data_IF_300144517515
#
_entry.id   IF_300144517515
#
_cell.length_a   1.000
_cell.length_b   1.000
_cell.length_c   1.000
_cell.angle_alpha   90.00
_cell.angle_beta   90.00
_cell.angle_gamma   90.00
#
_symmetry.space_group_name_H-M   'P 1'
#
loop_
_entity.id
_entity.type
_entity.pdbx_description
1 polymer ?
#
# COMPACT_ATOMS: atom_id res chain seq x y z
N UNK A 1 40.29 -7.64 2.62
CA UNK A 1 40.04 -6.14 1.90
C UNK A 1 39.90 -6.24 0.44
N UNK A 2 39.14 -4.91 0.22
CA UNK A 2 38.67 -4.57 -1.23
C UNK A 2 40.06 -3.93 -1.90
N UNK A 3 40.63 -5.07 -2.64
CA UNK A 3 41.62 -4.28 -3.61
C UNK A 3 41.71 -2.83 -4.74
N UNK A 4 42.67 -2.30 -4.70
CA UNK A 4 42.79 -1.23 -4.69
C UNK A 4 41.87 -1.22 -6.80
N UNK A 5 42.32 -2.70 -7.76
CA UNK A 5 41.65 -3.00 -8.97
C UNK A 5 40.46 -3.07 -8.93
N UNK A 6 39.48 -3.50 -7.98
CA UNK A 6 38.50 -3.32 -7.61
C UNK A 6 37.70 -1.58 -7.58
N UNK A 7 38.36 -0.95 -7.18
CA UNK A 7 37.92 0.22 -6.96
C UNK A 7 38.00 0.68 -8.49
N UNK A 8 39.18 0.74 -9.33
CA UNK A 8 39.40 0.95 -10.39
C UNK A 8 38.22 0.71 -11.27
N UNK A 9 37.96 -0.98 -11.38
CA UNK A 9 36.62 -1.60 -12.07
C UNK A 9 35.29 -0.78 -11.65
N UNK A 10 35.02 -0.36 -10.56
CA UNK A 10 33.97 0.61 -10.29
C UNK A 10 33.90 1.87 -10.56
N UNK A 11 34.64 2.22 -11.01
CA UNK A 11 34.69 4.08 -11.38
C UNK A 11 33.53 4.21 -12.73
N UNK A 12 33.56 3.61 -13.19
CA UNK A 12 32.36 3.51 -14.50
C UNK A 12 31.13 3.07 -14.22
N UNK A 13 30.68 2.66 -12.98
CA UNK A 13 29.61 2.34 -12.41
C UNK A 13 29.01 3.11 -10.73
N UNK A 14 30.51 3.85 -10.78
CA UNK A 14 30.17 4.88 -9.49
C UNK A 14 29.25 6.00 -9.98
N UNK A 15 27.94 6.44 -9.22
CA UNK A 15 27.09 6.99 -9.16
C UNK A 15 27.53 8.69 -9.43
N UNK A 16 28.27 9.12 -10.71
CA UNK A 16 28.63 10.24 -11.54
C UNK A 16 27.26 10.21 -11.80
N UNK A 17 26.69 11.64 -10.97
CA UNK A 17 25.50 12.61 -10.59
C UNK A 17 25.82 13.57 -11.96
N UNK A 18 25.81 13.35 -13.03
CA UNK A 18 26.12 13.65 -14.55
C UNK A 18 24.92 14.59 -14.37
N UNK A 19 24.98 15.87 -14.85
CA UNK A 19 23.87 16.76 -15.49
C UNK A 19 22.55 16.26 -16.40
N UNK A 20 23.35 14.80 -17.14
CA UNK A 20 22.79 14.49 -18.06
C UNK A 20 21.87 13.41 -17.46
N UNK A 21 22.42 12.54 -16.46
CA UNK A 21 21.22 11.63 -15.72
C UNK A 21 20.23 12.46 -14.89
N UNK A 22 20.46 13.47 -14.28
CA UNK A 22 19.03 14.31 -13.53
C UNK A 22 18.22 14.44 -14.18
N UNK A 23 19.07 15.15 -16.33
CA UNK A 23 18.14 15.48 -17.18
C UNK A 23 17.43 13.99 -17.60
N UNK A 24 17.61 13.63 -17.67
CA UNK A 24 16.95 11.63 -17.81
C UNK A 24 15.59 11.73 -16.49
N UNK A 25 16.29 11.61 -15.30
CA UNK A 25 15.55 11.14 -13.86
C UNK A 25 14.30 11.78 -14.64
N UNK A 26 14.99 13.70 -14.62
CA UNK A 26 13.42 14.29 -14.56
C UNK A 26 12.39 14.41 -15.86
N UNK A 27 13.21 14.36 -16.82
CA UNK A 27 12.18 13.33 -18.27
C UNK A 27 11.02 12.53 -18.16
N UNK A 28 12.40 11.25 -17.00
CA UNK A 28 11.46 10.54 -16.60
C UNK A 28 10.36 10.13 -15.58
N UNK A 29 10.68 11.20 -14.82
CA UNK A 29 9.62 11.70 -13.60
C UNK A 29 8.14 12.63 -14.19
N UNK A 30 8.49 13.37 -15.54
CA UNK A 30 7.37 14.06 -15.91
C UNK A 30 6.88 13.22 -16.71
N UNK A 31 7.43 12.75 -18.09
CA UNK A 31 6.58 11.34 -18.63
C UNK A 31 5.66 10.33 -18.03
N UNK A 32 6.04 10.07 -16.60
CA UNK A 32 5.64 8.97 -15.71
C UNK A 32 4.03 9.89 -15.09
N UNK A 33 4.58 11.12 -14.81
CA UNK A 33 3.75 12.33 -14.33
C UNK A 33 2.15 11.89 -15.23
N UNK A 34 2.56 12.97 -16.45
CA UNK A 34 1.66 12.89 -17.65
C UNK A 34 0.76 11.15 -17.60
N UNK A 35 1.83 10.21 -18.00
CA UNK A 35 0.78 9.32 -18.04
C UNK A 35 0.14 8.96 -16.88
N UNK A 36 0.17 9.13 -15.17
CA UNK A 36 -0.75 8.80 -14.43
C UNK A 36 -1.70 10.03 -14.50
N UNK A 37 -1.50 11.06 -14.89
CA UNK A 37 -2.89 11.81 -15.15
C UNK A 37 -3.52 11.75 -16.03
N UNK A 38 -3.13 10.93 -17.63
CA UNK A 38 -3.82 10.49 -18.28
C UNK A 38 -4.59 9.18 -18.22
N UNK A 39 -4.15 8.13 -17.16
CA UNK A 39 -4.70 7.32 -17.00
C UNK A 39 -6.02 7.45 -15.69
N UNK A 40 -5.37 8.75 -14.94
CA UNK A 40 -6.56 9.26 -13.41
C UNK A 40 -7.52 9.77 -14.27
N UNK A 41 -7.32 10.83 -16.11
CA UNK A 41 -8.91 11.19 -16.57
C UNK A 41 -9.33 10.52 -17.02
N UNK A 42 -8.55 9.01 -17.70
CA UNK A 42 -9.39 8.02 -18.22
C UNK A 42 -10.24 7.25 -16.93
N UNK A 43 -9.73 7.36 -16.24
CA UNK A 43 -10.62 6.51 -15.10
C UNK A 43 -11.73 7.25 -14.35
N UNK A 44 -11.42 8.37 -14.60
CA UNK A 44 -13.08 9.52 -14.25
C UNK A 44 -13.76 9.55 -15.77
N UNK A 45 -13.03 9.79 -16.75
CA UNK A 45 -14.61 9.37 -17.44
C UNK A 45 -14.67 7.88 -17.83
N UNK A 46 -14.28 6.76 -17.96
CA UNK A 46 -15.12 5.88 -17.53
C UNK A 46 -16.02 5.73 -16.56
N UNK A 47 -15.77 6.22 -15.69
CA UNK A 47 -16.70 6.33 -14.06
C UNK A 47 -17.73 7.17 -14.78
N UNK A 48 -17.50 8.24 -15.18
CA UNK A 48 -18.41 9.26 -15.69
C UNK A 48 -19.48 8.77 -16.95
N UNK A 49 -19.07 8.01 -17.96
CA UNK A 49 -19.73 6.97 -18.50
C UNK A 49 -21.04 5.86 -17.75
N UNK A 50 -20.04 4.71 -17.05
CA UNK A 50 -20.66 4.56 -16.59
C UNK A 50 -22.12 4.86 -15.23
N UNK A 51 -21.57 5.99 -15.04
CA UNK A 51 -22.83 6.68 -13.96
C UNK A 51 -24.39 7.44 -14.84
N UNK A 52 -23.52 7.55 -16.16
CA UNK A 52 -25.17 7.92 -16.71
C UNK A 52 -26.30 6.99 -16.86
N UNK A 53 -27.46 7.42 -17.16
CA UNK A 53 -28.35 7.24 -17.38
C UNK A 53 -28.49 6.22 -18.90
N UNK A 54 -28.97 4.97 -19.27
CA UNK A 54 -29.32 4.78 -20.83
C UNK A 54 -30.16 5.46 -21.25
N UNK A 55 -29.90 6.02 -22.68
CA UNK A 55 -30.47 6.32 -23.47
C UNK A 55 -31.97 5.71 -24.05
N UNK A 56 -33.24 6.06 -24.03
CA UNK A 56 -34.39 5.89 -24.07
C UNK A 56 -34.82 4.38 -25.26
N UNK A 57 -33.16 4.89 -26.47
CA UNK A 57 -33.53 3.95 -27.41
C UNK A 57 -32.77 2.66 -27.21
N UNK A 58 -32.31 2.48 -26.39
CA UNK A 58 -32.10 1.12 -25.53
C UNK A 58 -33.04 0.43 -25.24
N UNK A 59 -34.50 0.15 -25.73
CA UNK A 59 -35.55 -0.17 -25.16
C UNK A 59 -35.59 -1.93 -24.23
N UNK A 60 -34.89 -2.63 -25.08
CA UNK A 60 -34.71 -3.77 -25.30
C UNK A 60 -33.81 -4.23 -23.79
N UNK A 61 -32.86 -3.27 -23.84
CA UNK A 61 -31.60 -3.18 -22.76
C UNK A 61 -32.94 -3.05 -20.89
N UNK A 62 -33.16 -1.39 -21.50
CA UNK A 62 -33.97 -1.08 -20.11
C UNK A 62 -35.51 -2.11 -19.99
N UNK A 63 -36.10 -3.14 -20.83
CA UNK A 63 -37.25 -4.41 -20.43
C UNK A 63 -36.43 -5.29 -19.75
N UNK A 64 -35.27 -5.60 -19.83
CA UNK A 64 -34.54 -6.64 -19.34
C UNK A 64 -34.33 -6.32 -17.60
N UNK A 65 -33.60 -5.28 -17.74
CA UNK A 65 -33.49 -4.31 -16.35
C UNK A 65 -34.66 -4.01 -16.04
N UNK A 66 -36.01 -3.58 -16.15
CA UNK A 66 -37.18 -3.69 -15.62
C UNK A 66 -37.67 -5.23 -14.90
N UNK A 67 -37.54 -6.43 -15.78
CA UNK A 67 -37.81 -7.63 -15.35
C UNK A 67 -36.93 -8.31 -14.24
N UNK A 68 -35.72 -7.73 -14.13
CA UNK A 68 -34.98 -7.90 -13.36
C UNK A 68 -35.20 -7.08 -11.82
N UNK A 69 -36.18 -6.24 -11.46
CA UNK A 69 -36.41 -5.63 -10.67
C UNK A 69 -35.35 -4.09 -10.43
N UNK A 70 -34.79 -3.63 -11.63
CA UNK A 70 -34.45 -2.22 -11.48
C UNK A 70 -35.10 -1.62 -11.68
N UNK A 71 -35.39 -0.20 -11.04
CA UNK A 71 -36.21 0.86 -10.91
C UNK A 71 -35.64 1.54 -12.50
N UNK A 72 -37.00 2.88 -12.65
CA UNK A 72 -36.46 3.32 -13.95
C UNK A 72 -36.08 4.42 -13.83
N UNK A 73 -35.69 4.80 -12.47
CA UNK A 73 -34.58 6.01 -12.50
C UNK A 73 -32.73 5.24 -12.08
N UNK A 74 -32.81 4.19 -11.91
CA UNK A 74 -31.52 3.61 -11.56
C UNK A 74 -31.08 2.80 -12.66
N UNK A 75 -31.52 3.05 -14.26
CA UNK A 75 -31.09 2.20 -15.10
C UNK A 75 -30.15 3.18 -15.70
N UNK A 76 -28.36 2.51 -14.98
CA UNK A 76 -27.73 3.38 -15.28
C UNK A 76 -26.89 2.02 -16.20
N UNK A 77 -25.75 2.68 -17.17
CA UNK A 77 -24.77 1.76 -17.60
C UNK A 77 -24.12 0.30 -16.57
N UNK A 78 -23.59 0.83 -15.36
CA UNK A 78 -23.94 0.19 -14.64
C UNK A 78 -24.25 -1.51 -14.23
N UNK A 79 -25.88 -1.15 -14.21
CA UNK A 79 -26.47 -1.78 -13.73
C UNK A 79 -26.56 -2.67 -15.15
N UNK A 80 -26.80 -2.19 -16.49
CA UNK A 80 -26.49 -3.26 -17.90
C UNK A 80 -24.95 -3.75 -17.69
N UNK A 81 -24.40 -3.36 -17.45
CA UNK A 81 -23.29 -4.09 -17.23
C UNK A 81 -23.53 -5.43 -16.64
N UNK A 82 -23.45 -5.39 -15.31
CA UNK A 82 -24.02 -6.26 -14.33
C UNK A 82 -25.07 -8.03 -14.92
N UNK A 83 -26.19 -6.94 -15.24
CA UNK A 83 -27.33 -8.13 -15.86
C UNK A 83 -26.16 -8.91 -17.02
N UNK A 84 -25.15 -8.13 -18.08
CA UNK A 84 -24.68 -8.61 -19.24
C UNK A 84 -24.01 -9.76 -18.62
N UNK A 85 -23.29 -9.75 -17.54
CA UNK A 85 -22.07 -10.55 -16.99
C UNK A 85 -23.04 -11.80 -16.27
N UNK A 86 -24.27 -11.37 -15.15
CA UNK A 86 -24.79 -12.37 -14.81
C UNK A 86 -25.44 -12.95 -15.94
N UNK A 87 -25.94 -12.75 -17.11
CA UNK A 87 -26.14 -13.16 -17.92
C UNK A 87 -25.11 -14.34 -18.74
N UNK A 88 -24.05 -13.76 -18.96
CA UNK A 88 -22.75 -14.58 -19.36
C UNK A 88 -22.58 -16.07 -17.67
N UNK A 89 -22.78 -15.68 -17.00
CA UNK A 89 -22.46 -16.59 -15.84
C UNK A 89 -23.33 -17.93 -15.94
N UNK A 90 -24.64 -17.69 -15.85
CA UNK A 90 -26.05 -18.38 -16.03
C UNK A 90 -25.13 -19.23 -17.18
N UNK A 91 -24.68 -18.68 -18.78
CA UNK A 91 -24.25 -19.48 -19.81
C UNK A 91 -23.12 -20.37 -19.35
N UNK A 92 -22.30 -20.48 -17.88
CA UNK A 92 -21.32 -21.22 -18.01
C UNK A 92 -19.59 -20.63 -17.90
N UNK A 93 -20.26 -19.26 -18.41
CA UNK A 93 -18.48 -18.37 -17.99
C UNK A 93 -18.42 -18.14 -16.65
N UNK A 94 -17.40 -19.14 -16.51
CA UNK A 94 -16.71 -18.98 -14.51
C UNK A 94 -16.13 -17.78 -14.74
N UNK A 95 -15.11 -16.92 -15.82
CA UNK A 95 -14.87 -15.85 -15.45
C UNK A 95 -15.86 -14.49 -14.75
N UNK A 96 -16.99 -14.37 -15.73
CA UNK A 96 -18.14 -13.77 -14.91
C UNK A 96 -18.83 -14.04 -13.97
N UNK A 97 -18.76 -15.41 -13.14
CA UNK A 97 -19.44 -16.00 -11.75
C UNK A 97 -18.29 -15.09 -10.88
N UNK A 98 -16.62 -15.42 -11.05
CA UNK A 98 -15.76 -15.06 -10.43
C UNK A 98 -15.73 -13.66 -10.25
N UNK A 99 -16.56 -13.01 -11.30
CA UNK A 99 -16.27 -11.37 -10.84
C UNK A 99 -17.65 -10.82 -10.26
N UNK A 100 -18.68 -11.70 -10.41
CA UNK A 100 -20.06 -11.19 -9.38
C UNK A 100 -19.35 -11.99 -8.02
N UNK A 101 -19.03 -12.70 -7.71
CA UNK A 101 -18.49 -12.67 -6.50
C UNK A 101 -17.58 -12.08 -5.75
N UNK A 102 -16.79 -11.88 -6.64
CA UNK A 102 -15.60 -10.51 -6.10
C UNK A 102 -16.38 -8.84 -6.24
N UNK A 103 -17.50 -8.69 -6.80
CA UNK A 103 -18.20 -7.88 -6.64
C UNK A 103 -19.06 -7.69 -5.40
N UNK A 104 -19.45 -8.88 -4.63
CA UNK A 104 -19.68 -9.28 -3.51
C UNK A 104 -18.89 -9.31 -2.49
N UNK A 105 -17.76 -8.82 -2.83
CA UNK A 105 -16.94 -9.05 -1.55
C UNK A 105 -16.37 -10.64 -1.09
N UNK A 106 -17.06 -11.53 -1.48
CA UNK A 106 -16.96 -12.93 -1.41
C UNK A 106 -15.28 -13.06 -1.85
N UNK A 107 -14.41 -12.48 -2.26
CA UNK A 107 -13.56 -13.35 -3.06
C UNK A 107 -12.32 -13.78 -1.88
N UNK A 108 -11.99 -14.91 -1.82
CA UNK A 108 -11.25 -15.61 -0.50
C UNK A 108 -9.82 -14.96 -0.82
N UNK A 109 -9.55 -14.43 -1.86
CA UNK A 109 -8.05 -13.92 -2.20
C UNK A 109 -7.70 -12.68 -1.40
N UNK A 110 -8.92 -11.97 -1.26
CA UNK A 110 -9.28 -10.05 -0.35
C UNK A 110 -8.99 -11.15 0.94
N UNK A 111 -10.06 -11.36 1.45
CA UNK A 111 -9.77 -12.50 2.81
C UNK A 111 -9.09 -12.51 3.79
N UNK A 112 -8.63 -13.64 2.46
CA UNK A 112 -7.30 -13.81 3.61
C UNK A 112 -5.97 -12.64 3.60
N UNK A 113 -6.03 -12.01 2.06
CA UNK A 113 -4.77 -10.92 2.58
C UNK A 113 -5.54 -9.85 3.58
N UNK A 114 -6.62 -9.41 3.61
CA UNK A 114 -7.42 -8.77 4.97
C UNK A 114 -6.27 -9.22 6.47
N UNK A 115 -6.79 -10.98 6.44
CA UNK A 115 -5.80 -11.35 7.47
C UNK A 115 -4.94 -11.43 7.62
N UNK A 116 -3.76 -11.58 6.65
CA UNK A 116 -2.14 -10.97 6.58
C UNK A 116 -1.95 -9.75 6.90
N UNK A 117 -2.79 -9.15 6.70
CA UNK A 117 -2.01 -7.49 6.97
C UNK A 117 -2.35 -7.48 8.10
N UNK A 118 -3.28 -7.55 9.10
CA UNK A 118 -3.87 -8.05 10.07
C UNK A 118 -2.85 -8.10 11.28
N UNK A 119 -2.27 -9.55 11.07
CA UNK A 119 -1.70 -10.32 11.18
C UNK A 119 0.09 -9.76 11.47
N UNK A 120 0.31 -9.20 10.73
CA UNK A 120 1.21 -8.11 9.90
C UNK A 120 1.30 -6.96 11.15
N UNK A 121 0.25 -6.67 11.32
CA UNK A 121 0.34 -5.29 12.18
C UNK A 121 0.44 -5.32 13.19
N UNK A 122 -0.68 -6.88 13.51
CA UNK A 122 -0.02 -6.87 15.27
C UNK A 122 1.40 -7.72 15.41
N UNK A 123 1.47 -7.68 14.77
CA UNK A 123 3.38 -8.36 14.81
C UNK A 123 4.24 -7.15 14.73
N UNK A 124 3.84 -6.06 14.30
CA UNK A 124 4.81 -5.14 14.19
C UNK A 124 4.65 -4.11 15.21
N UNK A 125 3.15 -4.08 15.98
CA UNK A 125 2.78 -3.92 17.49
C UNK A 125 3.64 -4.24 18.53
N UNK A 126 3.52 -5.56 18.27
CA UNK A 126 4.10 -6.38 19.38
C UNK A 126 5.32 -6.13 19.75
N UNK A 127 6.20 -5.73 18.20
CA UNK A 127 7.57 -5.30 18.56
C UNK A 127 8.01 -4.18 18.75
N UNK A 128 7.05 -3.19 18.16
CA UNK A 128 7.65 -2.07 19.07
C UNK A 128 7.25 -1.96 20.54
N UNK A 129 6.29 -2.39 20.90
CA UNK A 129 6.27 -2.54 22.70
C UNK A 129 7.00 -3.20 23.29
N UNK A 130 7.81 -4.50 22.43
CA UNK A 130 9.08 -5.20 23.00
C UNK A 130 9.99 -4.19 23.06
N UNK A 131 10.64 -3.72 21.87
CA UNK A 131 11.87 -2.37 21.66
C UNK A 131 11.56 -1.57 22.85
N UNK A 132 10.18 -0.82 23.09
CA UNK A 132 9.93 0.22 23.85
C UNK A 132 10.50 -0.12 25.54
N UNK A 133 10.16 -1.82 25.97
CA UNK A 133 9.86 -2.36 27.31
C UNK A 133 11.79 -2.75 27.26
N UNK A 134 12.35 -2.98 26.14
CA UNK A 134 13.73 -2.86 26.13
C UNK A 134 14.15 -1.83 26.27
N UNK A 135 14.07 -0.94 25.39
CA UNK A 135 14.53 0.24 26.09
C UNK A 135 14.53 1.13 27.48
N UNK A 136 13.39 0.78 28.02
CA UNK A 136 13.06 1.72 29.59
C UNK A 136 14.25 0.28 30.35
N UNK A 137 14.30 -0.72 29.88
CA UNK A 137 14.71 -1.56 31.35
C UNK A 137 16.26 -1.28 30.73
N UNK A 138 16.72 -1.01 29.63
CA UNK A 138 18.14 -0.24 29.53
C UNK A 138 18.40 1.37 29.90
N UNK A 139 17.19 2.03 30.11
CA UNK A 139 17.70 3.42 30.82
C UNK A 139 17.70 2.93 32.18
N UNK A 140 16.45 2.02 32.89
CA UNK A 140 16.93 2.12 34.09
C UNK A 140 18.02 1.30 34.58
N UNK A 141 18.70 0.27 34.14
CA UNK A 141 20.49 -0.30 34.25
C UNK A 141 21.14 0.56 34.19
N UNK A 142 21.29 1.47 33.13
CA UNK A 142 22.04 2.54 33.07
C UNK A 142 22.41 3.69 34.05
N UNK A 143 20.95 4.10 34.41
CA UNK A 143 20.59 5.25 35.90
C UNK A 143 20.70 4.49 37.35
N UNK A 144 20.54 3.11 37.48
CA UNK A 144 21.41 2.66 38.59
C UNK A 144 22.71 2.53 38.52
N UNK A 145 23.79 2.01 37.29
CA UNK A 145 24.63 2.42 36.88
C UNK A 145 25.73 3.47 37.75
N UNK A 146 24.85 4.58 37.25
CA UNK A 146 25.54 5.95 37.21
C UNK A 146 25.42 5.95 38.46
N UNK A 147 24.61 5.96 39.25
CA UNK A 147 24.29 6.17 40.95
C UNK A 147 25.23 4.98 41.78
N UNK A 148 25.41 3.99 41.49
CA UNK A 148 26.75 3.39 41.88
C UNK A 148 28.08 3.74 42.01
N UNK A 149 28.29 4.37 40.54
CA UNK A 149 29.73 5.05 39.88
C UNK A 149 29.90 6.17 41.22
N UNK A 150 28.82 7.52 41.25
CA UNK A 150 29.05 8.32 41.98
C UNK A 150 29.17 8.07 43.51
N UNK A 151 28.26 7.21 43.90
CA UNK A 151 29.04 6.68 45.11
C UNK A 151 29.79 6.06 45.46
N UNK A 152 30.83 5.18 44.85
CA UNK A 152 31.76 4.86 44.81
C UNK A 152 32.95 6.03 45.11
N UNK A 153 32.65 6.77 44.05
CA UNK A 153 33.85 8.01 43.71
C UNK A 153 33.52 8.94 45.21
N UNK A 154 32.18 9.10 45.83
CA UNK A 154 32.38 9.91 47.02
C UNK A 154 33.16 9.04 47.87
N UNK A 155 32.68 8.09 48.08
CA UNK A 155 33.53 6.91 49.32
C UNK A 155 35.28 7.10 48.76
N UNK A 156 35.79 7.43 47.74
CA UNK A 156 36.67 6.97 48.13
C UNK A 156 37.41 8.87 47.93
N UNK A 157 36.92 9.83 47.84
CA UNK A 157 36.83 10.59 47.95
C UNK A 157 37.48 11.11 49.15
N UNK A 158 36.05 10.75 50.42
CA UNK A 158 36.01 10.77 51.46
C UNK A 158 37.69 9.70 52.21
N UNK A 159 37.61 8.83 51.57
CA UNK A 159 39.08 8.41 52.38
C UNK A 159 40.02 8.88 52.03
N UNK A 160 40.27 10.05 50.93
CA UNK A 160 41.56 10.88 51.12
C UNK A 160 41.53 11.85 51.83
N UNK A 161 40.61 12.27 52.36
CA UNK A 161 40.86 13.82 53.37
C UNK A 161 40.37 13.34 55.02
N UNK A 162 40.90 11.69 55.18
CA UNK A 162 41.12 11.24 56.59
C UNK A 162 42.53 10.90 56.59
N UNK A 163 43.28 10.47 55.93
CA UNK A 163 44.73 10.98 56.21
C UNK A 163 45.75 12.18 56.09
#
# INVERSE_FOLDING_TARGET
MANEENLKKGEPYRFRAGEKQVEIARKGGIASGEARRRKKAMRDTAKMMMDMTIPDNLTQLKAKLKAMGVDEEDITYQAAVMVGVINQAIKGNTRAASFLRDTMGENPSLMLREKELEQRNAEFEYKKQMDAEQRSKEEETSTLADVIEEAYRKRMEGEKDAE
#
